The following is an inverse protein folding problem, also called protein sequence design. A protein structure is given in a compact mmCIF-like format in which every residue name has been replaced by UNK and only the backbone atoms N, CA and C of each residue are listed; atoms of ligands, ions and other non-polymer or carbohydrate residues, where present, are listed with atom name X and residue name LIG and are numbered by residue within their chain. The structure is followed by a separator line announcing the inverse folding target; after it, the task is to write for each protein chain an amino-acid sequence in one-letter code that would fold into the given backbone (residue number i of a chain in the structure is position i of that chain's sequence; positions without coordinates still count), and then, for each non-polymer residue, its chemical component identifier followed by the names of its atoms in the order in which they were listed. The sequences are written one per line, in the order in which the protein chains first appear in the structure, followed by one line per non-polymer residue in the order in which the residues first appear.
data_IF_869785564953
#
_entry.id   IF_869785564953
#
_cell.length_a   1.000
_cell.length_b   1.000
_cell.length_c   1.000
_cell.angle_alpha   90.00
_cell.angle_beta   90.00
_cell.angle_gamma   90.00
#
_symmetry.space_group_name_H-M   'P 1'
#
loop_
_entity.id
_entity.type
_entity.pdbx_description
1 polymer ?
#
# COMPACT_ATOMS: atom_id res chain seq x y z
N UNK A 1 -21.04 -30.93 -45.04
CA UNK A 1 -19.52 -30.44 -45.12
C UNK A 1 -19.37 -30.17 -43.81
N UNK A 2 -18.97 -30.47 -42.58
CA UNK A 2 -18.69 -30.61 -41.41
C UNK A 2 -17.72 -29.74 -41.59
N UNK A 3 -17.62 -27.90 -40.63
CA UNK A 3 -16.83 -27.48 -40.43
C UNK A 3 -15.94 -27.83 -39.14
N UNK A 4 -14.61 -28.13 -39.68
CA UNK A 4 -13.86 -28.47 -38.62
C UNK A 4 -13.60 -27.21 -37.44
N UNK A 5 -13.72 -27.55 -36.02
CA UNK A 5 -13.69 -26.46 -34.83
C UNK A 5 -12.47 -26.05 -34.80
N UNK A 6 -12.10 -25.13 -35.11
CA UNK A 6 -10.10 -24.54 -34.98
C UNK A 6 -9.79 -25.80 -33.39
N UNK A 7 -8.33 -26.17 -34.19
CA UNK A 7 -8.00 -26.87 -33.23
C UNK A 7 -7.67 -25.63 -32.04
N UNK A 8 -7.79 -26.37 -31.14
CA UNK A 8 -7.38 -25.24 -29.78
C UNK A 8 -5.70 -25.55 -29.37
N UNK A 9 -4.75 -24.39 -29.74
CA UNK A 9 -4.05 -24.24 -29.99
C UNK A 9 -3.17 -25.64 -28.32
N UNK A 10 -2.89 -26.49 -28.87
CA UNK A 10 -1.82 -27.45 -27.66
C UNK A 10 -0.93 -26.09 -26.35
N UNK A 11 -1.94 -25.81 -25.59
CA UNK A 11 -1.49 -25.02 -24.19
C UNK A 11 -0.94 -25.44 -23.48
N UNK A 12 0.67 -25.24 -23.22
CA UNK A 12 1.48 -25.65 -22.62
C UNK A 12 1.81 -24.21 -21.89
N UNK A 13 1.01 -23.52 -22.25
CA UNK A 13 1.00 -22.03 -21.52
C UNK A 13 -0.29 -21.98 -20.53
N UNK A 14 0.29 -21.89 -19.06
CA UNK A 14 -0.65 -21.85 -17.82
C UNK A 14 -0.91 -20.52 -18.18
N UNK A 15 -2.31 -19.80 -17.80
CA UNK A 15 -3.06 -18.36 -17.90
C UNK A 15 -1.84 -18.00 -16.61
N UNK A 16 -1.48 -16.74 -17.40
CA UNK A 16 -1.27 -15.52 -16.40
C UNK A 16 -1.59 -15.31 -15.07
N UNK A 17 -3.26 -15.22 -15.27
CA UNK A 17 -4.41 -15.02 -13.97
C UNK A 17 -5.20 -15.91 -14.50
N UNK A 18 -5.95 -16.52 -13.30
CA UNK A 18 -7.35 -17.49 -13.83
C UNK A 18 -8.12 -16.73 -13.19
N UNK A 19 -9.58 -16.30 -13.42
CA UNK A 19 -10.46 -15.56 -12.52
C UNK A 19 -11.85 -16.59 -12.52
N UNK A 20 -12.48 -16.72 -11.09
CA UNK A 20 -13.22 -17.65 -10.68
C UNK A 20 -14.30 -17.24 -11.36
N UNK A 21 -15.35 -18.03 -11.78
CA UNK A 21 -17.02 -17.85 -12.29
C UNK A 21 -17.32 -18.11 -11.15
N UNK A 22 -17.69 -17.84 -9.74
CA UNK A 22 -17.96 -17.93 -8.97
C UNK A 22 -19.68 -17.22 -8.14
N UNK A 23 -20.39 -16.81 -9.31
CA UNK A 23 -21.62 -16.91 -9.43
C UNK A 23 -22.13 -15.56 -9.71
N UNK A 24 -21.14 -14.31 -9.89
CA UNK A 24 -21.64 -13.02 -9.78
C UNK A 24 -20.76 -12.07 -10.87
N UNK A 25 -19.74 -13.27 -11.63
CA UNK A 25 -19.42 -12.66 -12.73
C UNK A 25 -19.49 -13.52 -14.44
N UNK A 26 -19.83 -12.31 -15.14
CA UNK A 26 -19.86 -13.04 -16.53
C UNK A 26 -19.01 -13.21 -17.41
N UNK A 27 -18.45 -12.46 -17.57
CA UNK A 27 -17.10 -12.32 -18.16
C UNK A 27 -16.05 -10.81 -18.26
N UNK A 28 -15.07 -11.33 -18.57
CA UNK A 28 -13.99 -10.05 -18.52
C UNK A 28 -14.36 -9.88 -19.95
N UNK A 29 -14.75 -8.47 -20.52
CA UNK A 29 -15.16 -7.87 -21.63
C UNK A 29 -14.00 -7.06 -21.99
N UNK A 30 -13.41 -6.94 -21.45
CA UNK A 30 -12.48 -5.16 -21.45
C UNK A 30 -11.17 -5.94 -20.51
N UNK A 31 -9.92 -4.96 -21.15
CA UNK A 31 -8.70 -5.20 -20.40
C UNK A 31 -7.52 -4.23 -21.42
N UNK A 32 -6.84 -3.83 -20.64
CA UNK A 32 -5.66 -2.73 -21.36
C UNK A 32 -4.59 -3.14 -20.62
N UNK A 33 -3.11 -3.05 -20.88
CA UNK A 33 -1.75 -2.84 -20.58
C UNK A 33 -1.49 -1.33 -20.27
N UNK A 34 -1.31 -1.57 -19.36
CA UNK A 34 -0.88 0.31 -19.01
C UNK A 34 0.53 0.77 -18.59
N UNK A 35 0.84 1.22 -19.83
CA UNK A 35 2.42 1.87 -19.38
C UNK A 35 2.89 2.72 -20.16
N UNK A 36 1.87 3.82 -20.04
CA UNK A 36 2.27 5.27 -20.67
C UNK A 36 3.53 6.19 -20.81
N UNK A 37 4.23 6.38 -21.59
CA UNK A 37 5.22 6.99 -21.13
C UNK A 37 5.00 8.51 -20.74
N UNK A 38 3.70 9.57 -20.97
CA UNK A 38 3.19 10.79 -20.53
C UNK A 38 1.94 9.81 -19.63
N UNK A 39 1.89 10.19 -18.43
CA UNK A 39 0.88 10.05 -17.27
C UNK A 39 1.06 11.02 -16.54
N UNK A 40 0.16 11.08 -16.23
CA UNK A 40 0.22 11.90 -14.38
C UNK A 40 -0.04 10.73 -13.31
N UNK A 41 -0.28 9.61 -13.60
CA UNK A 41 -0.32 8.11 -12.93
C UNK A 41 0.78 7.95 -12.08
N UNK A 42 1.18 8.27 -10.74
CA UNK A 42 1.97 7.14 -9.85
C UNK A 42 2.61 6.12 -10.42
N UNK A 43 3.96 5.70 -10.46
CA UNK A 43 5.02 4.48 -10.91
C UNK A 43 3.90 3.13 -10.57
N UNK A 44 3.51 3.11 -9.51
CA UNK A 44 2.93 2.00 -8.92
C UNK A 44 1.58 1.26 -9.64
N UNK A 45 1.12 2.53 -10.57
CA UNK A 45 -0.20 2.11 -11.63
C UNK A 45 0.68 1.45 -12.95
N UNK A 46 1.70 1.78 -13.16
CA UNK A 46 2.00 1.79 -14.37
C UNK A 46 2.58 -0.09 -14.70
N UNK A 47 3.09 -0.50 -15.75
CA UNK A 47 2.66 -1.85 -15.99
C UNK A 47 2.39 -2.95 -15.49
N UNK A 48 0.99 -2.22 -15.27
CA UNK A 48 0.00 -2.96 -14.87
C UNK A 48 -1.06 -3.52 -16.26
N UNK A 49 -2.05 -4.83 -16.25
CA UNK A 49 -2.98 -5.36 -16.92
C UNK A 49 -4.11 -4.65 -16.20
N UNK A 50 -4.76 -3.77 -16.41
CA UNK A 50 -5.89 -3.26 -15.59
C UNK A 50 -7.62 -3.73 -16.70
N UNK A 51 -8.39 -4.67 -16.03
CA UNK A 51 -9.50 -5.13 -16.95
C UNK A 51 -11.09 -4.79 -15.98
N UNK A 52 -12.13 -5.11 -16.68
CA UNK A 52 -13.38 -5.27 -15.57
C UNK A 52 -13.82 -6.75 -16.48
N UNK A 53 -15.22 -6.88 -15.53
CA UNK A 53 -16.39 -7.53 -15.72
C UNK A 53 -17.45 -7.29 -16.30
N UNK A 54 -18.26 -7.48 -17.03
CA UNK A 54 -19.48 -7.18 -17.72
C UNK A 54 -20.85 -7.05 -16.28
N UNK A 55 -20.89 -7.73 -15.57
CA UNK A 55 -21.73 -8.15 -14.69
C UNK A 55 -21.19 -7.37 -13.28
N UNK A 56 -19.93 -7.56 -13.18
CA UNK A 56 -19.64 -7.46 -11.69
C UNK A 56 -19.11 -5.69 -12.02
N UNK A 57 -19.27 -4.98 -10.59
CA UNK A 57 -19.04 -3.45 -10.67
C UNK A 57 -17.77 -2.96 -10.25
N UNK A 58 -16.74 -3.44 -11.18
CA UNK A 58 -15.26 -3.31 -10.24
C UNK A 58 -14.47 -3.31 -11.67
N UNK A 59 -13.80 -2.77 -10.95
CA UNK A 59 -12.13 -2.51 -11.91
C UNK A 59 -10.90 -2.95 -11.60
N UNK A 60 -10.21 -3.97 -11.91
CA UNK A 60 -9.08 -4.83 -11.82
C UNK A 60 -7.84 -4.45 -12.41
N UNK A 61 -6.89 -4.75 -11.79
CA UNK A 61 -5.60 -5.02 -12.05
C UNK A 61 -4.34 -5.60 -11.24
N UNK A 62 -4.04 -6.23 -12.52
CA UNK A 62 -2.96 -7.54 -12.14
C UNK A 62 -1.65 -6.62 -13.02
N UNK A 63 -0.55 -7.40 -11.95
CA UNK A 63 0.69 -7.27 -12.42
C UNK A 63 1.27 -8.34 -12.61
N UNK A 64 1.88 -8.05 -14.36
CA UNK A 64 2.10 -9.64 -15.25
C UNK A 64 3.80 -10.38 -14.51
N UNK A 65 4.52 -8.83 -13.83
CA UNK A 65 5.73 -9.32 -13.46
C UNK A 65 5.52 -9.84 -12.18
N UNK A 66 4.27 -9.97 -11.51
CA UNK A 66 4.21 -10.61 -10.56
C UNK A 66 2.51 -11.36 -10.65
N UNK A 67 2.43 -11.98 -11.01
CA UNK A 67 0.79 -12.34 -10.83
C UNK A 67 0.38 -13.26 -10.18
N UNK A 68 1.41 -13.81 -9.06
CA UNK A 68 1.03 -14.74 -7.74
C UNK A 68 0.31 -13.58 -6.95
N UNK A 69 1.20 -12.77 -6.68
CA UNK A 69 0.32 -11.50 -5.64
C UNK A 69 -1.25 -11.42 -6.02
N UNK A 70 -1.94 -11.65 -7.30
CA UNK A 70 -3.30 -12.27 -7.25
C UNK A 70 -3.49 -10.38 -7.88
N UNK A 71 -5.27 -10.10 -8.49
CA UNK A 71 -5.29 -8.82 -8.35
C UNK A 71 -6.04 -8.03 -7.99
N UNK A 72 -5.54 -6.79 -7.76
CA UNK A 72 -5.72 -5.88 -6.85
C UNK A 72 -6.52 -4.95 -7.17
N UNK A 73 -7.97 -4.72 -6.77
CA UNK A 73 -9.33 -3.66 -7.19
C UNK A 73 -8.72 -2.30 -6.71
N UNK A 74 -9.10 -1.85 -7.98
CA UNK A 74 -8.41 -0.07 -8.65
C UNK A 74 -10.11 0.06 -7.68
N UNK A 75 -11.24 -0.22 -7.90
CA UNK A 75 -12.59 0.88 -7.76
C UNK A 75 -13.78 -0.81 -7.61
N UNK A 76 -14.41 -0.92 -6.55
CA UNK A 76 -15.56 -1.38 -6.55
C UNK A 76 -17.05 -1.11 -7.03
N UNK A 77 -16.95 -0.40 -7.77
CA UNK A 77 -17.76 0.70 -8.39
C UNK A 77 -18.08 1.23 -9.68
N UNK A 78 -19.07 1.67 -10.29
CA UNK A 78 -18.86 2.56 -11.79
C UNK A 78 -18.42 1.56 -12.55
N UNK A 79 -18.25 0.00 -12.53
CA UNK A 79 -17.58 -0.33 -14.04
C UNK A 79 -18.73 -1.48 -14.67
N UNK A 80 -19.64 -1.82 -14.38
CA UNK A 80 -20.52 -2.50 -14.50
C UNK A 80 -20.43 -2.13 -16.18
N UNK A 81 -20.85 -3.17 -17.37
CA UNK A 81 -21.05 -2.61 -18.76
C UNK A 81 -20.15 -2.28 -19.67
N UNK A 82 -18.82 -2.45 -19.07
CA UNK A 82 -17.78 -1.78 -19.78
C UNK A 82 -17.64 -2.44 -21.53
N UNK A 83 -17.59 -1.59 -22.04
CA UNK A 83 -17.47 -2.37 -23.35
C UNK A 83 -15.97 -2.59 -24.54
N UNK A 84 -15.09 -1.63 -23.98
CA UNK A 84 -13.81 -1.76 -24.03
C UNK A 84 -13.02 -0.31 -23.78
N UNK A 85 -11.86 -0.85 -22.77
CA UNK A 85 -10.62 -0.18 -22.63
C UNK A 85 -9.55 0.27 -23.38
N UNK A 86 -9.21 1.26 -23.23
CA UNK A 86 -7.77 1.79 -24.43
C UNK A 86 -7.07 3.25 -23.33
N UNK A 87 -5.76 3.02 -23.61
CA UNK A 87 -4.52 3.99 -22.98
C UNK A 87 -4.66 5.11 -23.98
N UNK A 88 -5.37 6.44 -24.39
CA UNK A 88 -5.20 7.05 -24.74
C UNK A 88 -3.69 8.12 -25.13
N UNK A 89 -3.61 9.01 -25.95
CA UNK A 89 -2.42 9.58 -26.21
C UNK A 89 -1.92 10.47 -25.09
N UNK A 90 -2.94 10.78 -24.23
CA UNK A 90 -2.38 11.86 -22.68
C UNK A 90 -2.02 11.08 -21.96
N UNK A 91 -1.98 9.75 -21.86
CA UNK A 91 -1.53 8.86 -20.79
C UNK A 91 -2.46 8.47 -19.82
N UNK A 92 -3.94 8.74 -20.07
CA UNK A 92 -5.18 8.12 -19.00
C UNK A 92 -5.83 7.05 -19.94
N UNK A 93 -6.23 6.31 -19.00
CA UNK A 93 -7.63 5.00 -19.05
C UNK A 93 -8.70 5.61 -19.78
N UNK A 94 -9.84 4.84 -20.96
CA UNK A 94 -10.60 5.52 -21.49
C UNK A 94 -10.79 4.01 -21.25
N UNK A 95 -12.27 4.00 -21.30
CA UNK A 95 -13.39 3.39 -21.15
C UNK A 95 -15.17 3.35 -22.03
N UNK A 96 -15.30 2.63 -22.50
CA UNK A 96 -16.60 2.89 -23.83
C UNK A 96 -17.45 1.89 -22.29
N UNK A 97 -18.57 2.88 -22.21
CA UNK A 97 -19.54 1.87 -21.32
C UNK A 97 -21.17 2.08 -22.25
N UNK A 98 -21.51 0.74 -22.44
CA UNK A 98 -23.04 -0.05 -22.38
C UNK A 98 -24.28 0.25 -21.73
N UNK A 99 -24.87 1.41 -21.87
CA UNK A 99 -25.70 2.26 -21.01
C UNK A 99 -26.43 2.74 -22.19
N UNK A 100 -28.12 3.52 -21.77
CA UNK A 100 -28.73 4.38 -22.82
C UNK A 100 -27.76 5.59 -23.05
N UNK A 101 -27.60 5.22 -24.30
CA UNK A 101 -26.88 6.42 -25.46
C UNK A 101 -25.54 5.93 -25.47
N UNK A 102 -24.34 5.05 -24.87
CA UNK A 102 -23.40 4.59 -25.29
C UNK A 102 -22.55 6.10 -24.94
N UNK A 103 -21.57 5.73 -23.93
CA UNK A 103 -21.00 6.73 -23.36
C UNK A 103 -19.45 6.43 -23.01
N UNK A 104 -18.30 7.70 -23.17
CA UNK A 104 -17.13 7.17 -23.46
C UNK A 104 -16.83 8.40 -21.92
N UNK A 105 -15.66 7.52 -21.43
CA UNK A 105 -15.04 8.39 -20.00
C UNK A 105 -13.50 8.05 -20.03
N UNK A 106 -13.34 8.94 -19.28
CA UNK A 106 -11.94 9.39 -19.15
C UNK A 106 -11.56 8.84 -17.80
N UNK A 107 -10.71 8.02 -16.86
CA UNK A 107 -10.15 7.55 -15.47
C UNK A 107 -9.06 8.50 -15.46
N UNK A 108 -9.11 9.69 -14.93
CA UNK A 108 -8.18 10.32 -13.71
C UNK A 108 -7.80 10.19 -12.67
N UNK A 109 -6.25 10.42 -13.10
CA UNK A 109 -5.70 10.25 -11.57
C UNK A 109 -5.45 11.79 -10.71
N UNK A 110 -6.80 11.74 -9.75
CA UNK A 110 -6.70 12.97 -9.18
C UNK A 110 -5.52 13.17 -7.98
N UNK A 111 -4.75 13.92 -8.81
CA UNK A 111 -3.53 14.58 -8.13
C UNK A 111 -4.51 15.93 -7.24
N UNK A 112 -5.32 16.19 -6.51
CA UNK A 112 -6.09 17.30 -5.74
C UNK A 112 -5.61 16.88 -4.31
N UNK A 113 -5.99 15.54 -4.47
CA UNK A 113 -6.07 15.06 -2.47
C UNK A 113 -5.35 15.32 -1.84
N UNK A 114 -5.22 16.27 -0.94
CA UNK A 114 -3.72 16.37 0.18
C UNK A 114 -4.33 15.30 0.92
N UNK A 115 -2.52 14.95 1.24
CA UNK A 115 -2.28 13.79 2.56
C UNK A 115 -3.02 14.22 3.65
N UNK A 116 -4.01 13.11 4.37
CA UNK A 116 -3.96 13.06 5.54
C UNK A 116 -3.40 11.85 6.37
N UNK A 117 -3.06 12.40 7.54
CA UNK A 117 -2.45 11.31 8.09
C UNK A 117 -3.76 10.33 9.36
N UNK A 118 -3.86 9.51 9.13
CA UNK A 118 -5.17 8.59 9.43
C UNK A 118 -4.77 7.83 10.71
N UNK A 119 -3.48 7.70 11.18
CA UNK A 119 -2.58 6.77 12.26
C UNK A 119 -1.76 7.88 12.73
N UNK A 120 -1.80 8.35 14.06
CA UNK A 120 -0.95 9.05 14.50
C UNK A 120 0.26 8.25 15.18
N UNK A 121 1.31 8.42 15.40
CA UNK A 121 2.62 7.95 16.35
C UNK A 121 2.21 7.92 17.45
N UNK A 122 2.54 6.70 18.25
CA UNK A 122 2.24 6.70 19.81
C UNK A 122 3.31 6.90 19.56
N UNK A 123 3.30 7.89 21.69
CA UNK A 123 3.96 8.03 22.20
C UNK A 123 4.77 6.55 22.93
N UNK A 124 5.88 6.33 23.32
CA UNK A 124 6.68 5.40 23.93
C UNK A 124 7.75 5.90 24.86
N UNK A 125 7.72 4.64 26.36
CA UNK A 125 8.95 4.58 27.08
C UNK A 125 9.50 3.36 27.17
N UNK A 126 10.87 3.73 26.78
CA UNK A 126 11.75 2.94 26.51
C UNK A 126 12.84 2.49 27.25
N UNK A 127 13.58 1.44 27.60
CA UNK A 127 14.70 1.27 28.24
C UNK A 127 16.37 1.42 27.40
N UNK A 128 16.97 2.16 28.35
CA UNK A 128 18.46 2.29 27.39
C UNK A 128 18.62 1.19 26.24
N UNK A 129 19.29 1.27 25.08
CA UNK A 129 19.43 0.08 24.50
C UNK A 129 18.58 -0.78 23.79
N UNK A 130 17.10 -0.70 23.98
CA UNK A 130 16.39 -1.36 23.41
C UNK A 130 15.81 -0.18 21.86
N UNK A 131 15.61 -1.03 21.17
CA UNK A 131 14.77 -1.00 19.68
C UNK A 131 13.06 -0.09 19.94
N UNK A 132 12.98 1.15 19.74
CA UNK A 132 11.80 1.84 18.99
C UNK A 132 11.61 1.60 17.91
N UNK A 133 10.24 1.67 17.16
CA UNK A 133 9.62 2.47 15.99
C UNK A 133 8.50 2.91 16.01
N UNK A 134 8.37 4.36 15.14
CA UNK A 134 7.28 5.18 15.36
C UNK A 134 6.52 4.51 13.79
N UNK A 135 5.34 4.99 13.93
CA UNK A 135 5.09 4.79 12.25
C UNK A 135 3.47 5.51 12.45
N UNK A 136 3.27 5.77 10.95
CA UNK A 136 2.03 6.67 10.48
C UNK A 136 1.07 5.55 9.20
N UNK A 137 0.61 6.16 9.38
CA UNK A 137 -0.80 5.75 8.23
C UNK A 137 -1.36 6.76 7.70
N UNK A 138 -1.70 6.79 6.00
CA UNK A 138 -1.69 8.07 5.84
C UNK A 138 -2.77 7.80 4.31
N UNK A 139 -3.39 8.94 3.76
CA UNK A 139 -4.22 8.61 2.70
C UNK A 139 -3.58 10.17 2.41
N UNK A 140 -4.27 10.11 0.75
CA UNK A 140 -4.30 10.87 -0.11
C UNK A 140 -3.65 10.87 -1.72
N UNK A 141 -4.03 11.66 -2.70
CA UNK A 141 -3.29 11.90 -4.11
C UNK A 141 -1.40 11.14 -3.65
N UNK A 142 -1.29 10.26 -4.95
CA UNK A 142 -0.42 9.57 -4.99
C UNK A 142 0.81 10.12 -5.65
N UNK A 143 2.49 10.23 -5.65
CA UNK A 143 2.93 9.43 -4.65
C UNK A 143 3.42 10.45 -3.31
N UNK A 144 2.44 9.66 -1.93
CA UNK A 144 3.15 10.03 -0.50
C UNK A 144 4.63 9.87 -0.51
N UNK A 145 4.89 11.27 -0.11
CA UNK A 145 6.75 10.92 0.75
C UNK A 145 6.71 11.50 1.99
N UNK A 146 7.31 10.88 2.78
CA UNK A 146 7.08 10.98 4.34
C UNK A 146 8.89 12.21 5.07
N UNK A 147 8.71 12.98 5.85
CA UNK A 147 9.74 13.26 6.51
C UNK A 147 9.72 13.10 7.76
N UNK A 148 10.91 12.06 8.45
CA UNK A 148 10.76 12.01 10.35
C UNK A 148 11.36 13.66 10.88
N UNK A 149 11.02 14.22 11.85
CA UNK A 149 11.28 15.19 12.91
C UNK A 149 11.72 14.65 14.10
N UNK A 150 12.35 14.79 14.16
CA UNK A 150 12.89 14.91 16.15
C UNK A 150 13.01 16.52 16.42
N UNK A 151 12.36 16.51 16.97
CA UNK A 151 11.98 18.53 18.08
C UNK A 151 11.77 19.47 17.03
N UNK A 152 11.23 18.94 15.56
CA UNK A 152 11.23 20.03 14.72
C UNK A 152 12.26 19.58 13.55
N UNK A 153 13.51 19.12 13.89
CA UNK A 153 14.19 19.19 13.03
C UNK A 153 13.97 17.98 11.94
N UNK A 154 14.70 17.94 10.88
CA UNK A 154 14.34 16.90 9.80
C UNK A 154 15.48 16.11 10.17
N UNK A 155 15.26 14.44 10.34
CA UNK A 155 16.17 13.52 10.33
C UNK A 155 16.58 13.12 9.57
N UNK A 156 17.77 13.10 9.00
CA UNK A 156 18.52 12.87 7.61
C UNK A 156 17.62 11.18 7.03
N UNK A 157 17.75 10.81 6.04
CA UNK A 157 17.40 9.53 5.91
C UNK A 157 16.01 9.13 6.00
N UNK A 158 15.54 9.63 7.09
CA UNK A 158 14.25 9.49 7.74
C UNK A 158 12.89 9.71 6.88
N UNK A 159 12.64 8.65 5.40
CA UNK A 159 11.58 9.09 4.74
C UNK A 159 10.50 7.92 4.18
N UNK A 160 10.73 7.19 4.87
CA UNK A 160 9.59 6.13 4.96
C UNK A 160 8.46 6.49 5.97
N UNK A 161 7.92 6.19 6.22
CA UNK A 161 5.97 5.35 6.65
C UNK A 161 6.50 4.92 8.33
N UNK A 162 7.25 4.74 8.55
CA UNK A 162 7.93 3.75 9.98
C UNK A 162 9.39 4.76 10.20
N UNK A 163 9.95 5.00 11.62
CA UNK A 163 11.13 5.13 11.64
C UNK A 163 11.49 4.42 13.33
N UNK A 164 12.87 4.27 12.87
CA UNK A 164 13.06 3.08 13.92
C UNK A 164 14.25 3.34 14.47
N UNK A 165 14.97 3.54 15.36
CA UNK A 165 16.03 3.62 16.33
C UNK A 165 16.55 2.12 17.17
N UNK A 166 17.50 1.80 16.81
CA UNK A 166 18.06 0.31 16.97
C UNK A 166 18.18 0.02 18.53
N UNK A 167 18.52 1.14 19.19
CA UNK A 167 19.22 1.35 20.45
C UNK A 167 19.25 2.78 20.94
N UNK A 168 18.17 2.76 21.75
CA UNK A 168 17.88 3.90 22.41
C UNK A 168 19.04 4.22 23.50
N UNK A 169 19.32 5.50 23.49
CA UNK A 169 20.13 6.48 24.62
C UNK A 169 19.26 7.50 25.19
N UNK A 170 19.81 8.13 26.30
CA UNK A 170 19.18 9.69 26.80
C UNK A 170 19.17 10.59 25.61
N UNK A 171 19.83 10.40 25.18
CA UNK A 171 19.61 11.59 24.24
C UNK A 171 18.69 10.87 23.11
N UNK A 172 18.09 10.21 22.61
CA UNK A 172 17.08 10.24 21.75
C UNK A 172 15.60 10.79 22.49
N UNK A 173 15.27 10.92 24.03
CA UNK A 173 14.61 11.15 24.80
C UNK A 173 14.11 13.17 23.72
N UNK A 174 12.96 13.16 22.88
CA UNK A 174 12.78 14.06 22.53
C UNK A 174 11.24 13.79 22.15
N UNK A 175 10.60 14.96 21.61
CA UNK A 175 9.22 14.99 20.49
C UNK A 175 9.61 14.24 18.94
N UNK A 176 9.26 13.27 18.38
CA UNK A 176 9.03 13.00 16.86
C UNK A 176 7.72 12.96 16.63
N UNK A 177 7.76 13.24 15.01
CA UNK A 177 6.69 13.65 14.61
C UNK A 177 6.95 13.33 12.75
N UNK A 178 5.98 13.19 11.83
CA UNK A 178 6.06 12.37 10.57
C UNK A 178 5.20 13.64 10.03
N UNK A 179 6.07 14.57 8.59
CA UNK A 179 5.21 15.31 7.73
C UNK A 179 5.29 14.20 6.93
N UNK A 180 3.95 14.20 6.14
CA UNK A 180 3.68 13.50 4.47
C UNK A 180 3.37 14.24 3.78
N UNK A 181 3.49 14.58 2.96
CA UNK A 181 3.22 15.52 1.61
C UNK A 181 3.42 14.65 0.26
N UNK A 182 2.66 15.57 -0.46
CA UNK A 182 2.28 15.29 -2.13
C UNK A 182 2.07 16.56 -2.91
N UNK A 183 1.81 16.33 -4.32
CA UNK A 183 2.13 17.76 -5.19
C UNK A 183 0.95 18.26 -4.76
N UNK A 184 -0.26 17.89 -3.64
CA UNK A 184 -1.32 19.06 -3.75
C UNK A 184 -1.16 19.64 -1.91
N UNK A 185 0.02 19.39 -1.33
CA UNK A 185 0.32 19.61 -0.34
C UNK A 185 1.20 18.64 0.70
N UNK A 186 0.77 18.95 2.14
CA UNK A 186 1.31 18.43 3.58
C UNK A 186 0.08 18.17 4.26
N UNK A 187 0.26 17.44 5.44
CA UNK A 187 0.19 17.02 7.06
C UNK A 187 0.92 17.01 7.53
N UNK A 188 0.99 17.09 8.82
CA UNK A 188 1.77 16.76 9.91
C UNK A 188 1.31 16.12 11.22
N UNK A 189 1.71 14.88 11.72
CA UNK A 189 1.28 13.77 12.53
C UNK A 189 1.58 14.87 14.16
N UNK A 190 0.81 14.38 14.70
CA UNK A 190 0.85 14.95 16.48
C UNK A 190 2.23 14.17 16.84
N UNK A 191 2.69 15.06 17.89
CA UNK A 191 4.16 14.74 18.50
C UNK A 191 4.41 13.20 18.85
N UNK A 192 4.91 12.78 18.72
CA UNK A 192 4.96 11.01 19.78
C UNK A 192 6.16 11.46 20.75
N UNK A 193 6.16 11.26 21.93
CA UNK A 193 7.41 11.52 22.86
C UNK A 193 7.93 10.06 23.36
N UNK A 194 9.22 10.22 22.89
CA UNK A 194 9.86 9.26 23.35
C UNK A 194 10.47 9.74 24.63
N UNK A 195 10.59 8.39 26.24
CA UNK A 195 11.04 8.78 26.84
C UNK A 195 12.14 7.61 27.07
N UNK A 196 13.25 8.00 27.31
CA UNK A 196 14.58 6.92 27.28
C UNK A 196 14.54 6.73 28.75
N UNK A 197 14.31 5.42 29.45
CA UNK A 197 14.82 4.78 30.85
C UNK A 197 16.13 4.55 31.06
N UNK A 198 16.75 4.81 32.17
CA UNK A 198 17.73 4.06 32.70
C UNK A 198 17.40 2.75 32.72
N UNK A 199 18.97 1.91 32.26
CA UNK A 199 19.04 0.17 32.16
C UNK A 199 18.69 0.17 33.21
N UNK A 200 18.95 0.77 34.90
CA UNK A 200 18.09 -0.39 36.06
C UNK A 200 16.78 0.39 36.17
N UNK A 201 15.77 0.87 35.13
CA UNK A 201 14.23 0.79 35.30
C UNK A 201 14.10 -0.85 34.95
N UNK A 202 14.98 -1.61 35.04
CA UNK A 202 14.25 -2.82 34.16
C UNK A 202 13.62 -3.81 35.59
N UNK A 203 12.92 -4.32 35.52
CA UNK A 203 12.62 -5.20 36.56
C UNK A 203 13.54 -6.29 36.86
N UNK A 204 14.38 -6.05 37.76
CA UNK A 204 15.24 -7.20 37.89
C UNK A 204 14.05 -8.69 38.74
N UNK A 205 14.11 -10.11 38.45
CA UNK A 205 13.64 -10.84 39.32
C UNK A 205 14.37 -11.64 40.57
N UNK A 206 13.36 -10.68 41.42
CA UNK A 206 13.63 -10.77 42.70
C UNK A 206 13.59 -12.38 42.95
N UNK A 207 14.55 -12.96 43.64
CA UNK A 207 14.87 -14.30 44.01
C UNK A 207 13.97 -14.35 45.24
N UNK A 208 13.39 -14.50 45.85
CA UNK A 208 12.84 -14.51 47.17
C UNK A 208 13.14 -15.77 47.70
N UNK A 209 13.95 -16.68 47.55
CA UNK A 209 14.51 -17.69 48.09
C UNK A 209 15.69 -17.56 49.21
N UNK A 210 15.42 -17.52 50.46
CA UNK A 210 17.43 -17.83 51.22
C UNK A 210 18.06 -18.61 50.48
N UNK A 211 19.14 -18.11 50.88
CA UNK A 211 20.54 -18.74 49.99
C UNK A 211 20.64 -20.15 51.04
N UNK A 212 20.08 -19.94 52.14
CA UNK A 212 20.16 -20.85 53.07
C UNK A 212 19.46 -22.39 52.74
N UNK A 213 18.60 -22.45 51.51
CA UNK A 213 17.64 -23.73 51.07
C UNK A 213 19.07 -24.62 49.88
N UNK A 214 19.66 -24.01 48.95
CA UNK A 214 20.41 -24.80 48.35
C UNK A 214 21.16 -25.67 49.00
N UNK A 215 20.56 -27.23 49.12
CA UNK A 215 21.62 -28.37 49.27
C UNK A 215 22.22 -28.35 48.11
N UNK A 216 23.69 -28.78 48.47
CA UNK A 216 23.94 -29.52 47.27
C UNK A 216 23.89 -31.01 48.02
N UNK A 217 23.50 -32.11 47.21
CA UNK A 217 23.70 -33.33 47.12
C UNK A 217 25.66 -33.46 46.43
N UNK A 218 26.32 -34.12 47.29
CA UNK A 218 27.55 -34.64 47.05
C UNK A 218 27.02 -36.09 46.45
#
# INVERSE_FOLDING_TARGET
MARASPEQPDSTIAPVFAYPHDGWGCAITSGVFFNPTNTRYPAEYKNRFYFSDWCADWFKSIDPGNPGAGAITFSSTGFRSVLGTSVGLDGNIYFVYYGTGGSLYRLEYDTTQLPVIVNQPQSQSIVTGDPVTFSVTSSGALPLAYQWQKNGVNIAGATANTFGIAAVSAADSANYRCIVSNSAGKDTSDNAKLTVLPFNARPVPHISAPLSTLKWNV
#
